data_IF_792546553597
#
_entry.id   IF_792546553597
#
_cell.length_a   1.000
_cell.length_b   1.000
_cell.length_c   1.000
_cell.angle_alpha   90.00
_cell.angle_beta   90.00
_cell.angle_gamma   90.00
#
_symmetry.space_group_name_H-M   'P 1'
#
loop_
_entity.id
_entity.type
_entity.pdbx_description
1 polymer ?
#
# COMPACT_ATOMS: atom_id res chain seq x y z
N UNK A 1 10.95 -6.73 -13.45
CA UNK A 1 9.26 -6.60 -13.04
C UNK A 1 8.63 -7.90 -14.18
N UNK A 2 9.52 -8.62 -15.29
CA UNK A 2 8.77 -9.54 -16.28
C UNK A 2 8.87 -10.84 -14.98
N UNK A 3 9.54 -10.75 -14.27
CA UNK A 3 9.51 -12.61 -12.95
C UNK A 3 8.23 -11.76 -12.38
N UNK A 4 7.76 -10.97 -11.89
CA UNK A 4 6.48 -10.69 -11.11
C UNK A 4 4.97 -10.72 -12.07
N UNK A 5 5.20 -10.40 -12.82
CA UNK A 5 4.28 -10.79 -14.14
C UNK A 5 4.07 -12.40 -14.44
N UNK A 6 4.96 -12.71 -14.73
CA UNK A 6 5.47 -14.38 -15.28
C UNK A 6 4.57 -15.07 -13.74
N UNK A 7 5.41 -14.53 -12.46
CA UNK A 7 4.72 -15.76 -11.07
C UNK A 7 3.67 -14.85 -10.64
N UNK A 8 2.94 -14.13 -11.28
CA UNK A 8 1.66 -13.05 -10.35
C UNK A 8 0.44 -14.39 -10.78
N UNK A 9 -0.49 -14.71 -10.04
CA UNK A 9 -1.52 -16.10 -10.21
C UNK A 9 -2.71 -15.24 -10.96
N UNK A 10 -3.28 -16.36 -11.05
CA UNK A 10 -4.83 -15.75 -12.09
C UNK A 10 -5.63 -15.20 -11.36
N UNK A 11 -5.56 -14.91 -9.96
CA UNK A 11 -6.61 -14.15 -8.58
C UNK A 11 -5.65 -12.53 -8.90
N UNK A 12 -4.76 -12.51 -8.83
CA UNK A 12 -3.86 -11.93 -8.81
C UNK A 12 -3.03 -11.58 -7.85
N UNK A 13 -2.86 -12.68 -6.88
CA UNK A 13 -1.33 -12.95 -5.99
C UNK A 13 -0.72 -13.10 -6.40
N UNK A 14 0.15 -12.21 -5.93
CA UNK A 14 1.90 -12.54 -5.68
C UNK A 14 2.61 -13.42 -4.70
N UNK A 15 3.73 -14.12 -4.87
CA UNK A 15 4.34 -15.00 -4.16
C UNK A 15 5.49 -13.45 -3.44
N UNK A 16 5.77 -14.61 -1.83
CA UNK A 16 6.69 -13.11 -1.00
C UNK A 16 8.16 -12.82 -2.01
N UNK A 17 8.78 -13.94 -2.60
CA UNK A 17 10.11 -13.84 -3.22
C UNK A 17 9.77 -13.91 -4.73
N UNK A 18 10.52 -13.00 -5.41
CA UNK A 18 10.31 -13.55 -6.75
C UNK A 18 11.44 -13.24 -7.42
N UNK A 19 12.15 -14.46 -8.04
CA UNK A 19 11.24 -15.62 -8.51
C UNK A 19 10.74 -16.51 -6.66
N UNK A 20 9.93 -17.57 -6.90
CA UNK A 20 9.49 -18.03 -5.70
C UNK A 20 10.87 -18.71 -5.04
N UNK A 21 11.53 -19.43 -5.99
CA UNK A 21 12.33 -20.13 -5.66
C UNK A 21 12.30 -21.60 -4.70
N UNK A 22 10.75 -22.24 -4.97
CA UNK A 22 10.41 -22.85 -3.74
C UNK A 22 9.68 -22.55 -2.71
N UNK A 23 9.64 -21.02 -2.06
CA UNK A 23 8.55 -20.67 -1.13
C UNK A 23 7.10 -20.37 -1.79
N UNK A 24 7.02 -20.35 -2.51
CA UNK A 24 5.42 -20.46 -3.08
C UNK A 24 4.66 -19.06 -3.05
N UNK A 25 3.19 -19.61 -2.50
CA UNK A 25 2.14 -18.31 -2.59
C UNK A 25 1.37 -18.57 -0.94
N UNK A 26 2.56 -18.05 -0.59
CA UNK A 26 1.83 -18.42 1.71
C UNK A 26 0.88 -17.82 1.75
N UNK A 27 0.50 -17.74 3.34
CA UNK A 27 -0.77 -17.04 3.82
C UNK A 27 -0.76 -15.27 4.17
N UNK A 28 0.57 -15.01 4.33
CA UNK A 28 1.01 -13.80 4.84
C UNK A 28 1.80 -12.81 3.63
N UNK A 29 1.81 -13.66 2.03
CA UNK A 29 2.29 -13.00 1.50
C UNK A 29 1.60 -11.63 0.72
N UNK A 30 1.64 -10.52 1.78
CA UNK A 30 0.36 -9.65 1.57
C UNK A 30 1.56 -8.09 1.41
N UNK A 31 0.68 -7.28 1.31
CA UNK A 31 1.09 -6.07 0.75
C UNK A 31 2.25 -5.23 1.08
N UNK A 32 2.42 -5.56 2.33
CA UNK A 32 3.87 -4.63 2.88
C UNK A 32 4.58 -4.82 1.58
N UNK A 33 5.24 -6.35 1.30
CA UNK A 33 5.62 -7.17 0.24
C UNK A 33 5.69 -6.69 -0.82
N UNK A 34 4.53 -7.15 -1.33
CA UNK A 34 4.10 -7.31 -2.46
C UNK A 34 3.80 -6.03 -3.91
N UNK A 35 3.64 -5.24 -2.89
CA UNK A 35 3.51 -3.49 -3.13
C UNK A 35 4.21 -3.33 -4.39
N UNK A 36 5.42 -4.31 -4.51
CA UNK A 36 6.61 -3.79 -5.73
C UNK A 36 6.17 -3.97 -7.03
N UNK A 37 5.23 -4.83 -7.60
CA UNK A 37 4.39 -4.89 -8.61
C UNK A 37 3.70 -2.99 -9.13
N UNK A 38 3.60 -2.57 -8.05
CA UNK A 38 2.88 -1.22 -8.04
C UNK A 38 4.44 0.24 -8.08
N UNK A 39 4.59 -0.02 -6.89
CA UNK A 39 5.67 0.85 -6.10
C UNK A 39 6.66 1.54 -7.53
N UNK A 40 7.35 0.12 -7.88
CA UNK A 40 8.67 0.44 -8.89
C UNK A 40 8.23 0.61 -10.03
N UNK A 41 7.58 0.16 -10.94
CA UNK A 41 7.00 0.97 -11.89
C UNK A 41 6.48 2.27 -12.12
N UNK A 42 5.79 2.94 -10.92
CA UNK A 42 5.25 3.95 -10.23
C UNK A 42 6.75 5.25 -10.48
N UNK A 43 7.81 4.15 -9.37
CA UNK A 43 9.06 5.11 -9.03
C UNK A 43 9.87 5.66 -10.26
N UNK A 44 9.94 4.35 -11.44
CA UNK A 44 10.47 4.50 -12.49
C UNK A 44 9.94 5.78 -13.57
N UNK A 45 9.02 5.81 -14.00
CA UNK A 45 7.62 7.05 -13.99
C UNK A 45 7.58 8.45 -13.47
N UNK A 46 8.29 8.35 -12.07
CA UNK A 46 8.45 9.44 -11.28
C UNK A 46 10.10 10.12 -11.35
N UNK A 47 10.83 8.98 -11.75
CA UNK A 47 12.29 9.15 -11.48
C UNK A 47 13.12 9.86 -12.94
N UNK A 48 12.29 9.13 -14.17
CA UNK A 48 12.57 9.36 -15.56
C UNK A 48 11.57 9.62 -16.47
N UNK A 49 10.31 9.86 -15.76
CA UNK A 49 9.78 9.99 -16.98
C UNK A 49 8.77 9.10 -17.73
N UNK A 50 9.37 7.86 -17.80
CA UNK A 50 9.67 6.71 -18.56
C UNK A 50 7.96 5.76 -18.03
N UNK A 51 6.75 6.02 -18.87
CA UNK A 51 5.52 5.31 -18.53
C UNK A 51 5.35 3.51 -18.70
N UNK A 52 6.51 3.16 -19.42
CA UNK A 52 6.62 2.02 -20.30
C UNK A 52 5.93 0.62 -19.25
N UNK A 53 6.81 0.90 -17.82
CA UNK A 53 7.10 -0.41 -17.09
C UNK A 53 5.37 -0.27 -16.48
N UNK A 54 4.80 0.93 -16.72
CA UNK A 54 3.27 1.33 -16.42
C UNK A 54 2.23 0.19 -16.91
N UNK A 55 2.76 0.95 -18.01
CA UNK A 55 2.07 0.06 -19.56
C UNK A 55 2.02 -1.16 -19.12
N UNK A 56 2.94 -1.86 -19.34
CA UNK A 56 3.37 -3.18 -19.05
C UNK A 56 2.40 -4.16 -17.63
N UNK A 57 3.18 -3.07 -16.72
CA UNK A 57 2.54 -3.85 -16.03
C UNK A 57 0.94 -3.46 -14.94
N UNK A 58 0.29 -2.59 -15.84
CA UNK A 58 -1.46 -2.16 -15.52
C UNK A 58 -1.86 -2.89 -14.85
N UNK A 59 -2.38 -4.05 -15.85
CA UNK A 59 -3.27 -4.66 -15.51
C UNK A 59 -2.97 -5.96 -14.50
N UNK A 60 -1.62 -6.12 -14.37
CA UNK A 60 -1.25 -7.12 -12.89
C UNK A 60 -1.39 -6.19 -12.01
N UNK A 61 -0.90 -4.47 -11.77
CA UNK A 61 -1.35 -4.31 -10.37
C UNK A 61 -2.89 -4.10 -10.34
N UNK A 62 -3.81 -3.95 -11.36
CA UNK A 62 -4.93 -3.82 -11.55
C UNK A 62 -5.80 -5.28 -10.36
N UNK A 63 -4.63 -6.38 -11.48
CA UNK A 63 -5.61 -7.83 -10.72
C UNK A 63 -5.15 -8.09 -9.34
N UNK A 64 -4.20 -7.34 -8.70
CA UNK A 64 -3.73 -7.39 -7.66
C UNK A 64 -4.41 -6.20 -6.83
N UNK A 65 -4.91 -5.15 -6.85
CA UNK A 65 -5.37 -4.42 -5.86
C UNK A 65 -7.11 -4.86 -6.33
N UNK A 66 -7.61 -5.24 -7.10
CA UNK A 66 -8.78 -6.20 -7.34
C UNK A 66 -9.39 -7.58 -6.08
N UNK A 67 -8.12 -8.06 -5.97
CA UNK A 67 -8.00 -9.06 -5.19
C UNK A 67 -8.10 -8.85 -3.86
N UNK A 68 -6.96 -7.47 -3.48
CA UNK A 68 -7.49 -6.85 -1.81
C UNK A 68 -8.47 -6.53 -1.62
N UNK A 69 -9.16 -5.72 -2.47
CA UNK A 69 -10.70 -5.22 -2.63
C UNK A 69 -11.89 -6.06 -2.03
N UNK A 70 -11.32 -7.26 -3.02
CA UNK A 70 -11.98 -8.15 -2.35
C UNK A 70 -12.50 -9.44 -1.14
N UNK A 71 -11.40 -9.04 -0.99
CA UNK A 71 -10.61 -9.80 0.86
C UNK A 71 -10.53 -8.46 2.12
N UNK A 72 -10.64 -7.55 2.06
CA UNK A 72 -10.64 -6.34 2.57
C UNK A 72 -11.98 -5.13 2.16
N UNK A 73 -13.52 -5.76 1.91
CA UNK A 73 -14.41 -4.76 1.58
C UNK A 73 -14.88 -3.95 2.14
N UNK A 74 -14.54 -3.90 3.72
CA UNK A 74 -14.58 -2.69 4.83
C UNK A 74 -12.48 -1.55 4.40
N UNK A 75 -12.06 -1.70 3.25
CA UNK A 75 -10.97 -1.14 3.36
C UNK A 75 -9.97 -1.38 4.11
N UNK A 76 -9.90 -2.61 5.26
CA UNK A 76 -8.91 -2.84 6.30
C UNK A 76 -8.40 -4.27 6.06
N UNK A 77 -7.12 -4.35 6.28
CA UNK A 77 -6.70 -5.44 5.86
C UNK A 77 -5.67 -5.78 6.75
N UNK A 78 -5.20 -7.64 7.26
CA UNK A 78 -4.05 -8.18 8.12
C UNK A 78 -3.25 -8.61 6.91
N UNK A 79 -3.74 -9.09 5.81
CA UNK A 79 -2.88 -9.87 4.80
C UNK A 79 -1.59 -9.12 4.34
N UNK A 80 -0.74 -9.14 5.08
CA UNK A 80 0.90 -8.85 4.66
C UNK A 80 1.66 -10.00 6.29
N UNK A 81 2.73 -8.76 6.28
CA UNK A 81 3.79 -9.55 6.84
C UNK A 81 4.14 -8.04 8.16
N UNK A 82 3.68 -6.93 8.06
CA UNK A 82 4.31 -6.05 8.79
C UNK A 82 5.14 -5.75 8.83
N UNK A 83 5.83 -4.96 10.18
CA UNK A 83 7.14 -4.60 10.29
C UNK A 83 8.31 -5.81 10.11
N UNK A 84 8.97 -5.72 9.24
CA UNK A 84 10.10 -6.93 9.57
C UNK A 84 11.20 -7.14 10.46
N UNK A 85 11.29 -7.59 11.68
CA UNK A 85 12.12 -7.89 12.36
C UNK A 85 11.92 -6.59 13.04
N UNK A 86 11.53 -6.04 13.77
CA UNK A 86 11.70 -4.78 14.63
C UNK A 86 12.36 -4.84 15.67
N UNK A 87 13.10 -3.70 16.04
CA UNK A 87 14.46 -3.50 16.99
C UNK A 87 13.71 -3.22 18.50
N UNK A 88 12.81 -2.63 18.79
CA UNK A 88 11.92 -2.76 19.69
C UNK A 88 10.46 -3.08 20.18
N UNK A 89 9.60 -2.88 18.81
CA UNK A 89 8.60 -3.21 18.97
C UNK A 89 7.64 -3.92 17.85
N UNK A 90 6.70 -3.93 17.90
CA UNK A 90 5.87 -4.76 16.73
C UNK A 90 4.94 -3.59 16.13
N UNK A 91 4.63 -3.03 15.08
CA UNK A 91 3.87 -2.03 14.47
C UNK A 91 2.42 -3.08 14.74
N UNK A 92 1.47 -2.54 14.07
CA UNK A 92 -0.02 -3.18 14.43
C UNK A 92 0.15 -3.74 12.57
N UNK A 93 -0.33 -4.78 12.38
CA UNK A 93 -0.37 -5.27 11.17
C UNK A 93 -1.49 -5.23 10.10
N UNK A 94 -2.08 -4.86 10.35
CA UNK A 94 -3.70 -4.17 10.08
C UNK A 94 -3.42 -3.11 9.50
N UNK A 95 -2.67 -2.22 10.47
CA UNK A 95 -2.54 -0.68 10.02
C UNK A 95 -1.54 -0.78 9.29
N UNK A 96 -0.64 -1.41 8.93
CA UNK A 96 0.78 -1.18 7.65
C UNK A 96 0.41 -1.79 6.68
N UNK A 97 -0.34 -3.46 6.48
CA UNK A 97 -1.22 -3.43 4.98
C UNK A 97 -1.91 -2.82 4.65
N UNK A 98 -3.34 -2.54 5.20
CA UNK A 98 -4.40 -1.19 5.20
C UNK A 98 -3.60 -0.31 3.86
N UNK A 99 -2.26 0.07 5.10
CA UNK A 99 -1.66 1.79 4.21
C UNK A 99 -1.11 1.17 2.68
N UNK A 100 -0.60 0.23 2.65
CA UNK A 100 0.23 -0.43 1.70
C UNK A 100 -1.26 -0.41 0.46
N UNK A 101 -2.62 -1.45 0.82
CA UNK A 101 -3.53 -1.10 0.35
C UNK A 101 -3.71 0.01 -0.50
N UNK A 102 -4.00 1.23 0.54
CA UNK A 102 -4.05 2.46 0.13
C UNK A 102 -3.06 2.95 -1.13
N UNK A 103 -1.96 2.56 -0.64
CA UNK A 103 -0.54 3.12 -1.92
C UNK A 103 -0.57 2.53 -3.07
N UNK A 104 -1.22 1.29 -3.45
CA UNK A 104 -1.24 0.66 -4.23
C UNK A 104 -2.24 0.55 -5.24
N UNK A 105 -3.50 1.09 -4.28
CA UNK A 105 -4.85 1.82 -5.03
C UNK A 105 -4.22 3.31 -5.62
N UNK A 106 -3.96 4.23 -4.58
CA UNK A 106 -3.98 5.56 -5.27
C UNK A 106 -2.47 5.41 -6.50
N UNK A 107 -1.53 4.61 -6.37
CA UNK A 107 -0.86 4.77 -7.55
C UNK A 107 -1.42 3.79 -9.18
N UNK A 108 -2.51 2.77 -8.57
CA UNK A 108 -3.23 2.34 -9.98
C UNK A 108 -4.85 3.74 -10.34
N UNK A 109 -4.81 4.29 -9.21
CA UNK A 109 -5.54 5.74 -9.90
C UNK A 109 -4.92 6.79 -10.71
N UNK A 110 -3.78 6.79 -9.97
CA UNK A 110 -2.72 7.60 -11.01
C UNK A 110 -2.41 7.05 -12.41
N UNK A 111 -2.00 6.02 -12.52
CA UNK A 111 -1.61 5.39 -13.69
C UNK A 111 -2.74 5.32 -14.82
N UNK A 112 -3.77 4.97 -14.01
CA UNK A 112 -5.10 5.12 -14.97
C UNK A 112 -5.44 6.19 -15.31
N UNK A 113 -5.23 7.41 -14.47
CA UNK A 113 -5.18 9.05 -15.22
C UNK A 113 -4.37 9.18 -16.43
N UNK A 114 -2.99 8.59 -16.21
CA UNK A 114 -1.91 8.89 -17.15
C UNK A 114 -2.50 7.92 -18.30
N UNK A 115 -3.03 7.33 -18.23
CA UNK A 115 -3.19 6.27 -19.41
C UNK A 115 -4.62 6.47 -20.12
N UNK A 116 -5.17 7.19 -19.26
CA UNK A 116 -6.89 7.78 -20.08
C UNK A 116 -7.63 7.19 -19.88
N UNK A 117 -7.70 5.97 -18.82
CA UNK A 117 -8.36 4.80 -17.93
C UNK A 117 -9.60 5.33 -17.59
N UNK A 118 -10.28 6.52 -17.91
CA UNK A 118 -11.65 7.33 -17.38
C UNK A 118 -12.01 6.78 -16.00
N UNK A 119 -12.70 5.10 -16.17
CA UNK A 119 -13.48 4.73 -15.25
C UNK A 119 -12.75 4.09 -14.31
N UNK A 120 -11.41 3.37 -14.87
CA UNK A 120 -10.28 2.83 -13.45
C UNK A 120 -10.15 4.25 -12.82
N UNK A 121 -10.12 5.00 -13.28
CA UNK A 121 -9.63 6.60 -12.34
C UNK A 121 -10.49 7.05 -11.39
N UNK A 122 -11.55 6.52 -11.92
CA UNK A 122 -12.96 7.49 -10.97
C UNK A 122 -12.65 6.38 -9.76
N UNK A 123 -13.05 4.98 -10.30
CA UNK A 123 -13.23 3.75 -9.39
C UNK A 123 -12.41 3.58 -8.16
N UNK A 124 -10.75 3.39 -8.68
CA UNK A 124 -9.67 3.67 -7.54
C UNK A 124 -9.37 4.67 -6.78
N UNK A 125 -10.01 5.98 -7.35
CA UNK A 125 -10.17 6.90 -6.35
C UNK A 125 -10.68 6.70 -5.27
N UNK A 126 -11.85 6.40 -5.51
CA UNK A 126 -13.33 6.32 -4.86
C UNK A 126 -12.72 5.23 -3.32
N UNK A 127 -11.98 4.46 -4.12
CA UNK A 127 -11.63 3.12 -3.20
C UNK A 127 -10.36 3.84 -2.04
N UNK A 128 -9.71 4.51 -3.30
CA UNK A 128 -8.19 5.19 -1.77
C UNK A 128 -8.90 5.70 -1.45
N UNK A 129 -9.85 6.91 -1.21
CA UNK A 129 -10.31 7.61 -0.19
C UNK A 129 -11.02 6.32 0.87
N UNK A 130 -11.87 5.77 0.44
CA UNK A 130 -12.26 4.86 1.38
C UNK A 130 -11.71 4.08 2.12
N UNK A 131 -10.37 3.86 1.95
CA UNK A 131 -9.33 3.33 2.02
C UNK A 131 -8.88 3.93 3.63
N UNK A 132 -8.26 5.49 2.97
CA UNK A 132 -7.30 5.91 3.48
C UNK A 132 -8.39 6.51 4.85
N UNK A 133 -9.90 6.68 4.80
CA UNK A 133 -10.95 7.06 5.51
C UNK A 133 -10.71 5.85 6.68
N UNK A 134 -11.00 4.47 6.20
CA UNK A 134 -11.37 3.49 7.29
C UNK A 134 -9.78 3.46 8.37
N UNK A 135 -8.60 3.94 7.53
CA UNK A 135 -6.92 3.73 8.55
C UNK A 135 -7.30 4.84 9.46
N UNK A 136 -8.09 6.61 8.91
CA UNK A 136 -8.22 7.29 10.04
C UNK A 136 -8.68 6.71 11.13
N UNK A 137 -10.12 6.57 10.70
CA UNK A 137 -11.06 6.52 11.98
C UNK A 137 -10.81 5.23 12.32
N UNK A 138 -10.41 4.25 12.08
CA UNK A 138 -9.71 3.03 12.97
C UNK A 138 -8.60 2.87 13.93
N UNK A 139 -7.24 3.51 13.47
CA UNK A 139 -5.99 4.14 14.29
C UNK A 139 -5.63 5.47 14.39
N UNK A 140 -6.45 6.25 13.88
CA UNK A 140 -5.94 7.94 14.28
C UNK A 140 -6.55 8.50 15.46
N UNK A 141 -5.81 8.38 16.22
CA UNK A 141 -6.12 9.61 17.82
C UNK A 141 -6.10 11.12 16.81
N UNK A 142 -7.43 11.79 16.79
CA UNK A 142 -7.15 12.87 16.42
C UNK A 142 -6.63 13.86 17.66
N UNK A 143 -7.12 14.18 18.75
CA UNK A 143 -6.43 14.87 19.99
C UNK A 143 -5.10 14.62 20.17
N UNK A 144 -4.36 12.99 19.91
CA UNK A 144 -3.31 13.00 20.41
C UNK A 144 -2.10 13.05 19.08
N UNK A 145 -2.58 12.63 17.51
CA UNK A 145 -1.87 13.15 16.99
C UNK A 145 -1.15 11.19 16.67
N UNK A 146 -1.59 10.35 17.13
CA UNK A 146 -0.92 8.92 17.21
C UNK A 146 -2.04 7.93 16.44
N UNK A 147 -1.09 7.11 15.78
CA UNK A 147 -1.52 6.23 15.15
C UNK A 147 -1.02 5.25 15.75
N UNK A 148 -2.28 4.30 16.21
CA UNK A 148 -2.17 2.66 17.00
C UNK A 148 -1.56 2.86 18.10
N UNK A 149 -0.08 2.22 18.17
CA UNK A 149 0.48 2.39 19.69
C UNK A 149 1.50 3.21 20.23
N UNK A 150 1.53 4.07 18.68
CA UNK A 150 2.55 5.42 18.92
C UNK A 150 3.99 4.87 18.38
N UNK A 151 3.79 3.48 17.65
CA UNK A 151 5.69 3.08 17.84
C UNK A 151 5.59 3.74 16.25
N UNK A 152 7.33 4.04 15.80
CA UNK A 152 8.26 4.67 14.87
C UNK A 152 7.65 4.40 13.54
N UNK A 153 7.27 3.21 13.17
CA UNK A 153 6.34 2.23 12.29
C UNK A 153 4.89 3.27 12.06
N UNK A 154 4.31 2.60 13.04
CA UNK A 154 2.83 3.32 12.84
C UNK A 154 2.55 4.78 12.88
N UNK A 155 3.16 5.75 13.13
CA UNK A 155 3.85 7.50 12.95
C UNK A 155 4.30 7.06 11.30
N UNK A 156 5.24 6.45 10.84
CA UNK A 156 6.42 7.08 9.88
C UNK A 156 5.20 6.64 8.81
N UNK A 157 4.47 5.41 8.24
CA UNK A 157 4.14 5.11 7.08
C UNK A 157 2.92 5.77 6.84
N UNK A 158 1.84 6.46 7.47
CA UNK A 158 0.97 7.19 7.21
C UNK A 158 1.54 8.74 6.98
N UNK A 159 2.29 9.09 7.53
CA UNK A 159 2.90 10.54 7.19
C UNK A 159 3.22 10.34 5.51
N UNK A 160 4.78 9.35 5.47
CA UNK A 160 5.17 9.13 4.21
C UNK A 160 4.32 8.92 2.77
N UNK A 161 3.07 8.35 3.22
CA UNK A 161 2.05 8.41 2.25
C UNK A 161 1.01 9.29 2.40
N UNK A 162 1.16 10.43 2.42
CA UNK A 162 -0.34 11.29 2.45
C UNK A 162 -1.28 10.79 3.07
N UNK A 163 -1.46 9.96 4.01
CA UNK A 163 -2.61 9.34 4.65
C UNK A 163 -3.36 10.54 5.73
N UNK A 164 -2.41 10.93 6.42
CA UNK A 164 -2.53 11.95 7.26
C UNK A 164 -3.42 12.80 6.92
N UNK A 165 -4.55 13.48 7.72
CA UNK A 165 -5.03 14.55 7.69
C UNK A 165 -4.11 16.13 7.56
N UNK A 166 -4.13 16.89 6.42
CA UNK A 166 -3.32 18.35 6.64
C UNK A 166 -3.33 18.58 8.14
N UNK A 167 -4.21 18.82 8.13
CA UNK A 167 -4.19 19.81 9.77
C UNK A 167 -3.51 19.21 10.96
N UNK A 168 -3.39 17.51 10.82
CA UNK A 168 -2.98 16.95 11.56
C UNK A 168 -1.13 16.87 11.67
N UNK A 169 -1.12 16.97 10.11
CA UNK A 169 0.46 16.32 9.66
C UNK A 169 1.40 17.09 10.53
N UNK A 170 1.49 18.11 11.29
CA UNK A 170 2.93 18.55 12.37
C UNK A 170 2.66 18.11 13.20
N UNK A 171 1.55 17.46 14.18
CA UNK A 171 1.76 16.87 15.17
C UNK A 171 1.98 15.17 15.02
N UNK A 172 1.18 14.60 14.12
CA UNK A 172 1.85 13.20 13.91
C UNK A 172 3.53 13.40 13.64
N UNK A 173 4.04 13.88 13.14
CA UNK A 173 5.49 14.57 12.98
C UNK A 173 6.07 14.61 13.64
N UNK A 174 5.99 15.44 15.14
CA UNK A 174 6.11 15.68 16.41
C UNK A 174 6.44 14.60 17.04
N UNK A 175 5.25 13.49 16.76
CA UNK A 175 5.40 12.85 17.71
C UNK A 175 6.27 11.40 17.39
N UNK A 176 6.39 10.67 15.76
CA UNK A 176 7.06 10.48 15.21
C UNK A 176 8.73 11.02 15.47
N UNK A 177 8.79 12.05 15.69
CA UNK A 177 10.16 12.30 16.40
C UNK A 177 11.12 12.37 17.90
N UNK A 178 9.92 12.32 18.86
CA UNK A 178 10.19 11.59 19.90
C UNK A 178 10.61 10.15 20.14
N UNK A 179 10.37 9.68 18.85
CA UNK A 179 10.35 7.73 18.58
C UNK A 179 12.30 7.88 18.25
N UNK A 180 12.47 8.84 18.15
CA UNK A 180 13.77 8.20 17.73
C UNK A 180 14.81 9.48 18.44
#
# INVERSE_FOLDING_TARGET
LADHRDEQQPNGVLPDIIPTGGWGYGTDNGLDWTSTIAIIPWNIYLFYGDSKLLVDCYDNIKRYVDYVDRIAPNGLTSWGRGDWVPVKSHSNKELTSSVYFYVDTKILANAAKLLGKTEDYKYYTALAEKIRNAVNDKFLNRETGIYGSGVQTEQSVPLQWDIVPKELKRKVARNLAKQV
#
